data_IF_781814843830
#
_entry.id   IF_781814843830
#
_cell.length_a   1.000
_cell.length_b   1.000
_cell.length_c   1.000
_cell.angle_alpha   90.00
_cell.angle_beta   90.00
_cell.angle_gamma   90.00
#
_symmetry.space_group_name_H-M   'P 1'
#
loop_
_entity.id
_entity.type
_entity.pdbx_description
1 polymer ?
#
# COMPACT_ATOMS: atom_id res chain seq x y z
N UNK A 1 -9.24 75.71 13.44
CA UNK A 1 -9.44 74.45 14.38
C UNK A 1 -10.15 72.69 13.13
N UNK A 2 -8.58 72.10 13.09
CA UNK A 2 -8.70 70.66 12.33
C UNK A 2 -8.83 69.77 13.16
N UNK A 3 -9.75 69.20 12.46
CA UNK A 3 -10.62 67.54 13.08
C UNK A 3 -10.01 66.87 12.38
N UNK A 4 -9.32 65.49 12.96
CA UNK A 4 -8.58 64.65 12.35
C UNK A 4 -9.84 63.89 11.83
N UNK A 5 -9.41 63.05 10.52
CA UNK A 5 -10.41 62.03 10.02
C UNK A 5 -10.28 60.90 10.25
N UNK A 6 -10.82 59.91 11.54
CA UNK A 6 -10.39 58.24 11.80
C UNK A 6 -10.13 57.50 10.90
N UNK A 7 -9.05 57.10 10.17
CA UNK A 7 -9.51 56.41 8.95
C UNK A 7 -9.09 54.36 10.14
N UNK A 8 -10.38 53.92 10.57
CA UNK A 8 -10.65 53.44 10.67
C UNK A 8 -10.08 51.98 9.54
N UNK A 9 -8.94 51.43 9.40
CA UNK A 9 -8.05 50.71 8.22
C UNK A 9 -8.92 48.93 8.54
N UNK A 10 -10.42 48.56 8.42
CA UNK A 10 -10.91 47.40 8.29
C UNK A 10 -10.21 46.09 7.79
N UNK A 11 -9.45 46.01 9.03
CA UNK A 11 -8.59 44.54 8.62
C UNK A 11 -9.71 43.56 8.32
N UNK A 12 -10.05 43.07 7.37
CA UNK A 12 -10.60 41.70 6.78
C UNK A 12 -10.23 40.65 6.43
N UNK A 13 -9.03 40.99 6.11
CA UNK A 13 -8.13 39.80 5.33
C UNK A 13 -7.64 38.16 6.04
N UNK A 14 -7.23 38.70 7.48
CA UNK A 14 -6.45 37.91 7.71
C UNK A 14 -6.76 36.40 8.12
N UNK A 15 -8.35 36.22 8.44
CA UNK A 15 -9.04 34.90 8.68
C UNK A 15 -9.70 34.33 7.62
N UNK A 16 -9.43 34.83 6.54
CA UNK A 16 -9.11 34.07 5.34
C UNK A 16 -8.02 33.54 4.75
N UNK A 17 -6.98 34.03 5.18
CA UNK A 17 -5.60 33.31 5.20
C UNK A 17 -5.29 32.37 5.73
N UNK A 18 -5.26 32.48 6.92
CA UNK A 18 -5.69 31.25 8.20
C UNK A 18 -6.48 30.15 7.85
N UNK A 19 -7.23 30.17 7.26
CA UNK A 19 -8.62 29.97 6.93
C UNK A 19 -7.88 28.46 5.61
N UNK A 20 -7.18 29.45 4.68
CA UNK A 20 -6.63 28.44 3.61
C UNK A 20 -5.35 27.91 3.80
N UNK A 21 -4.32 28.42 5.07
CA UNK A 21 -3.09 27.61 5.86
C UNK A 21 -3.93 26.35 6.47
N UNK A 22 -4.78 26.54 7.20
CA UNK A 22 -5.02 25.00 7.97
C UNK A 22 -5.81 24.08 6.77
N UNK A 23 -6.49 24.68 6.06
CA UNK A 23 -6.99 23.64 4.34
C UNK A 23 -5.84 23.18 3.75
N UNK A 24 -5.33 23.72 3.89
CA UNK A 24 -3.77 22.92 3.06
C UNK A 24 -2.93 22.28 4.06
N UNK A 25 -2.85 22.19 4.97
CA UNK A 25 -2.55 21.42 6.00
C UNK A 25 -3.24 19.78 6.24
N UNK A 26 -4.05 20.09 5.72
CA UNK A 26 -5.13 18.43 6.30
C UNK A 26 -4.77 17.64 3.96
N UNK A 27 -4.39 18.80 3.31
CA UNK A 27 -4.29 17.73 2.34
C UNK A 27 -3.01 16.88 2.01
N UNK A 28 -1.76 17.52 2.94
CA UNK A 28 -0.74 16.71 3.30
C UNK A 28 -1.01 15.11 4.28
N UNK A 29 -2.12 15.12 4.96
CA UNK A 29 -2.42 13.59 5.67
C UNK A 29 -2.46 12.13 4.49
N UNK A 30 -3.29 13.11 3.33
CA UNK A 30 -3.43 11.63 2.71
C UNK A 30 -2.37 10.84 1.67
N UNK A 31 -1.19 11.52 1.84
CA UNK A 31 0.07 10.54 1.58
C UNK A 31 0.46 9.71 2.29
N UNK A 32 0.55 8.28 1.52
CA UNK A 32 1.37 7.03 2.33
C UNK A 32 0.90 6.65 3.39
N UNK A 33 -0.31 6.07 3.48
CA UNK A 33 -1.05 5.07 4.15
C UNK A 33 -0.18 3.82 3.28
N UNK A 34 0.93 3.46 3.11
CA UNK A 34 1.15 2.41 2.65
C UNK A 34 0.57 1.23 3.12
N UNK A 35 -0.21 0.40 2.81
CA UNK A 35 -0.49 -1.09 3.55
C UNK A 35 0.50 -1.61 4.45
N UNK A 36 0.88 -1.68 5.23
CA UNK A 36 1.99 -2.56 5.91
C UNK A 36 2.45 -3.76 5.80
N UNK A 37 3.31 -3.09 4.47
CA UNK A 37 4.32 -4.27 3.72
C UNK A 37 5.35 -4.66 4.04
N UNK A 38 5.44 -5.45 5.29
CA UNK A 38 6.48 -5.67 5.97
C UNK A 38 7.38 -6.48 5.08
N UNK A 39 9.25 -5.91 4.66
CA UNK A 39 10.00 -6.86 4.04
C UNK A 39 10.27 -7.64 4.85
N UNK A 40 10.13 -9.10 4.04
CA UNK A 40 10.63 -10.18 4.64
C UNK A 40 11.97 -10.84 4.33
N UNK A 41 12.78 -10.84 4.95
CA UNK A 41 13.81 -11.76 5.03
C UNK A 41 14.21 -12.40 3.38
N UNK A 42 15.32 -12.54 3.21
CA UNK A 42 15.42 -13.40 1.94
C UNK A 42 15.57 -15.15 2.59
N UNK A 43 15.17 -15.83 1.90
CA UNK A 43 15.07 -17.21 1.94
C UNK A 43 14.01 -18.15 1.56
N UNK A 44 13.80 -19.48 2.29
CA UNK A 44 12.85 -20.23 1.23
C UNK A 44 11.72 -20.14 2.54
N UNK A 45 10.42 -19.96 2.17
CA UNK A 45 9.71 -20.52 2.58
C UNK A 45 8.33 -21.32 2.36
N UNK A 46 8.19 -21.76 3.20
CA UNK A 46 7.23 -23.08 3.62
C UNK A 46 5.67 -22.26 3.46
N UNK A 47 3.93 -22.94 2.51
CA UNK A 47 3.08 -22.70 3.36
C UNK A 47 2.10 -22.99 2.35
N UNK A 48 0.57 -22.52 3.13
CA UNK A 48 -0.15 -22.57 2.03
C UNK A 48 -1.16 -21.65 1.60
N UNK A 49 -1.26 -21.66 0.11
CA UNK A 49 -2.17 -20.75 -0.68
C UNK A 49 -3.28 -20.40 -0.24
N UNK A 50 -3.73 -19.31 -0.41
CA UNK A 50 -4.82 -18.60 0.93
C UNK A 50 -5.66 -18.67 -0.59
N UNK A 51 -5.22 -17.77 -1.32
CA UNK A 51 -6.17 -16.83 -3.10
C UNK A 51 -4.60 -16.99 -3.86
N UNK A 52 -5.17 -17.09 -5.19
CA UNK A 52 -4.46 -16.84 -6.33
C UNK A 52 -5.43 -16.32 -6.88
N UNK A 53 -4.79 -14.91 -7.49
CA UNK A 53 -5.47 -13.75 -8.84
C UNK A 53 -5.12 -13.73 -9.69
N UNK A 54 -5.79 -14.43 -10.69
CA UNK A 54 -5.66 -13.84 -12.32
C UNK A 54 -7.02 -12.62 -12.73
N UNK A 55 -6.06 -11.77 -13.32
CA UNK A 55 -5.03 -11.55 -14.15
C UNK A 55 -3.25 -11.03 -13.48
N UNK A 56 -3.58 -10.91 -12.42
CA UNK A 56 -2.39 -10.02 -11.49
C UNK A 56 -1.50 -10.56 -11.64
N UNK A 57 -1.67 -11.84 -11.52
CA UNK A 57 -0.76 -13.30 -10.81
C UNK A 57 0.31 -12.80 -9.65
N UNK A 58 -1.08 -12.63 -8.46
CA UNK A 58 -0.55 -12.16 -7.37
C UNK A 58 -1.08 -13.47 -6.85
N UNK A 59 -0.68 -14.02 -5.51
CA UNK A 59 -0.95 -15.09 -4.78
C UNK A 59 -0.47 -14.86 -2.89
N UNK A 60 -1.18 -15.49 -2.30
CA UNK A 60 -1.57 -15.61 -1.27
C UNK A 60 -0.51 -16.67 0.23
N UNK A 61 -0.07 -16.42 0.48
CA UNK A 61 1.11 -17.76 1.24
C UNK A 61 0.57 -17.40 2.57
N UNK A 62 0.02 -18.55 4.14
CA UNK A 62 -0.31 -19.02 4.67
C UNK A 62 1.29 -19.32 5.35
N UNK A 63 1.97 -18.60 6.01
CA UNK A 63 3.03 -19.70 6.47
C UNK A 63 2.83 -20.05 7.85
N UNK A 64 3.85 -21.30 8.56
CA UNK A 64 3.90 -21.70 9.25
C UNK A 64 3.35 -21.11 10.63
N UNK A 65 4.28 -19.67 10.76
CA UNK A 65 3.88 -18.88 11.80
C UNK A 65 2.43 -18.31 12.02
N UNK A 66 1.43 -18.76 10.95
CA UNK A 66 0.44 -18.20 10.56
C UNK A 66 0.79 -16.72 10.16
N UNK A 67 1.32 -15.83 10.03
CA UNK A 67 1.98 -15.11 8.75
C UNK A 67 1.21 -15.36 7.23
N UNK A 68 0.64 -14.17 7.08
CA UNK A 68 0.45 -14.10 5.87
C UNK A 68 1.29 -13.02 4.95
N UNK A 69 1.57 -13.72 3.30
CA UNK A 69 2.33 -13.05 2.78
C UNK A 69 1.97 -12.47 1.29
N UNK A 70 1.88 -11.61 1.17
CA UNK A 70 1.73 -11.45 -0.56
C UNK A 70 2.60 -11.24 -1.54
N UNK A 71 2.72 -11.81 -2.29
CA UNK A 71 3.48 -12.72 -3.72
C UNK A 71 3.24 -12.66 -5.05
N UNK A 72 4.10 -11.70 -5.75
CA UNK A 72 3.51 -11.31 -7.14
C UNK A 72 4.53 -12.40 -7.98
N UNK A 73 3.76 -13.00 -8.73
CA UNK A 73 4.79 -14.02 -9.91
C UNK A 73 4.93 -12.93 -10.81
N UNK A 74 6.12 -12.49 -11.33
CA UNK A 74 6.55 -11.89 -12.29
C UNK A 74 7.38 -12.73 -13.20
N UNK A 75 8.28 -11.79 -13.88
CA UNK A 75 8.75 -12.84 -15.67
C UNK A 75 9.55 -13.57 -15.08
N UNK A 76 10.33 -13.54 -14.21
CA UNK A 76 11.78 -14.40 -13.87
C UNK A 76 11.18 -15.52 -13.10
N UNK A 77 9.60 -15.33 -12.24
CA UNK A 77 9.61 -16.32 -11.64
C UNK A 77 8.80 -18.09 -12.21
N UNK A 78 9.21 -19.10 -11.85
CA UNK A 78 8.68 -19.90 -12.23
C UNK A 78 7.37 -20.79 -11.22
N UNK A 79 7.06 -21.47 -11.57
CA UNK A 79 6.18 -22.55 -10.86
C UNK A 79 6.48 -23.61 -11.27
N UNK A 80 6.61 -24.45 -10.27
CA UNK A 80 7.31 -26.26 -10.77
C UNK A 80 6.14 -27.07 -10.03
N UNK A 81 5.73 -28.01 -10.76
CA UNK A 81 5.47 -29.35 -10.01
C UNK A 81 6.16 -30.89 -10.79
N UNK A 82 6.68 -31.53 -9.87
CA UNK A 82 7.42 -32.36 -9.95
C UNK A 82 8.56 -32.07 -11.02
N UNK A 83 9.21 -31.27 -10.89
CA UNK A 83 10.08 -30.50 -11.51
C UNK A 83 9.85 -29.74 -12.55
N UNK A 84 8.89 -30.09 -13.36
CA UNK A 84 8.04 -29.56 -14.41
C UNK A 84 7.57 -28.24 -14.31
N UNK A 85 7.90 -26.95 -15.23
CA UNK A 85 7.15 -25.67 -15.12
C UNK A 85 6.27 -26.20 -15.73
N UNK A 86 5.03 -25.26 -14.87
CA UNK A 86 3.29 -25.24 -15.19
C UNK A 86 3.08 -24.38 -15.28
N UNK A 87 1.86 -23.61 -15.64
CA UNK A 87 1.42 -22.10 -16.02
C UNK A 87 0.84 -21.82 -14.07
N UNK A 88 0.67 -20.80 -14.16
CA UNK A 88 0.19 -19.85 -12.57
C UNK A 88 -1.12 -20.11 -12.37
N UNK A 89 -1.79 -20.76 -13.35
CA UNK A 89 -3.21 -21.24 -13.34
C UNK A 89 -3.58 -22.81 -12.55
N UNK A 90 -2.18 -23.15 -12.57
CA UNK A 90 -2.09 -24.80 -11.52
C UNK A 90 -1.70 -23.94 -10.19
N UNK A 91 -1.60 -23.36 -9.67
CA UNK A 91 -1.77 -22.42 -7.88
C UNK A 91 -2.77 -22.39 -7.70
N UNK A 92 -3.57 -22.99 -7.13
CA UNK A 92 -5.07 -23.02 -6.10
C UNK A 92 -4.92 -22.99 -4.58
N UNK A 93 -6.07 -22.64 -3.91
CA UNK A 93 -6.25 -22.62 -2.81
C UNK A 93 -6.18 -23.64 -2.32
N UNK A 94 -5.46 -23.56 -1.27
CA UNK A 94 -5.25 -25.04 -0.45
C UNK A 94 -3.65 -25.51 -1.01
N UNK A 95 -3.15 -25.41 -1.59
CA UNK A 95 -2.17 -26.06 -2.71
C UNK A 95 -0.80 -25.31 -1.15
N UNK A 96 -0.17 -26.47 -0.96
CA UNK A 96 1.14 -26.17 -0.04
C UNK A 96 2.40 -26.23 -1.21
N UNK A 97 2.77 -24.85 -0.70
CA UNK A 97 4.07 -24.78 -1.68
C UNK A 97 5.14 -24.37 -0.96
N UNK A 98 6.69 -24.11 -1.54
CA UNK A 98 7.76 -23.39 -1.13
C UNK A 98 8.16 -22.75 -2.46
N UNK A 99 8.71 -21.75 -1.60
CA UNK A 99 9.00 -20.12 -2.56
C UNK A 99 10.28 -20.02 -2.24
N UNK A 100 11.04 -19.49 -2.64
CA UNK A 100 12.65 -18.57 -2.47
C UNK A 100 12.32 -17.27 -2.99
#
# INVERSE_FOLDING_TARGET
>A
MFKPKEIKKRIRTPLVFIALILISLTILQFCGKEKDTVLVSSGTYTGIVTDAVEPAREFYLKLNDDSLVRLNFIGETTLKKNEETVPFSELKEGTKVEVE
#
